data_IF_835763496100
#
_entry.id   IF_835763496100
#
_cell.length_a   1.000
_cell.length_b   1.000
_cell.length_c   1.000
_cell.angle_alpha   90.00
_cell.angle_beta   90.00
_cell.angle_gamma   90.00
#
_symmetry.space_group_name_H-M   'P 1'
#
loop_
_entity.id
_entity.type
_entity.pdbx_description
1 polymer ?
#
# COMPACT_ATOMS: atom_id res chain seq x y z
N UNK A 1 20.66 2.63 -2.59
CA UNK A 1 20.24 2.90 -3.87
C UNK A 1 21.17 3.55 -5.18
N UNK A 2 22.23 3.80 -5.17
CA UNK A 2 23.23 4.22 -5.82
C UNK A 2 23.61 3.15 -6.51
N UNK A 3 23.91 1.69 -5.91
CA UNK A 3 24.43 0.41 -6.11
C UNK A 3 22.96 -0.37 -6.96
N UNK A 4 21.95 -0.02 -6.82
CA UNK A 4 20.85 -0.69 -7.39
C UNK A 4 20.74 0.78 -8.68
N UNK A 5 20.39 1.68 -8.65
CA UNK A 5 20.87 2.79 -9.62
C UNK A 5 21.51 2.14 -10.76
N UNK A 6 22.88 1.86 -10.17
CA UNK A 6 23.76 1.56 -11.66
C UNK A 6 23.47 0.79 -12.44
N UNK A 7 23.22 -0.70 -11.56
CA UNK A 7 22.58 -1.65 -12.08
C UNK A 7 21.66 -1.98 -12.99
N UNK A 8 20.41 -0.54 -12.81
CA UNK A 8 19.22 -0.32 -13.67
C UNK A 8 19.78 0.28 -14.77
N UNK A 9 20.79 1.37 -14.30
CA UNK A 9 21.13 1.80 -15.65
C UNK A 9 22.37 1.30 -16.55
N UNK A 10 22.84 -0.21 -16.00
CA UNK A 10 23.84 -1.01 -17.10
C UNK A 10 22.67 -1.72 -17.74
N UNK A 11 21.41 -2.11 -17.29
CA UNK A 11 20.38 -2.70 -17.82
C UNK A 11 19.33 -1.95 -18.75
N UNK A 12 20.05 -1.11 -18.97
CA UNK A 12 19.35 0.23 -19.69
C UNK A 12 18.06 0.54 -19.36
N UNK A 13 17.68 0.24 -18.29
CA UNK A 13 16.30 0.98 -17.62
C UNK A 13 16.73 2.30 -17.07
N UNK A 14 16.89 3.46 -17.31
CA UNK A 14 16.97 4.58 -17.19
C UNK A 14 16.29 5.19 -16.47
N UNK A 15 14.95 5.30 -16.71
CA UNK A 15 13.98 5.76 -16.02
C UNK A 15 13.48 4.79 -14.67
N UNK A 16 13.80 3.54 -14.64
CA UNK A 16 13.48 2.61 -13.27
C UNK A 16 14.69 3.03 -12.55
N UNK A 17 15.77 3.57 -12.74
CA UNK A 17 16.95 4.05 -11.89
C UNK A 17 16.85 5.10 -11.54
N UNK A 18 15.79 6.72 -12.35
CA UNK A 18 15.67 7.63 -11.78
C UNK A 18 14.64 7.44 -10.18
N UNK A 19 13.54 6.88 -11.40
CA UNK A 19 12.94 6.40 -9.64
C UNK A 19 12.77 5.72 -8.37
N UNK A 20 13.99 5.15 -8.82
CA UNK A 20 14.36 4.11 -7.60
C UNK A 20 15.62 5.59 -6.79
N UNK A 21 16.19 6.25 -7.31
CA UNK A 21 16.96 7.86 -6.77
C UNK A 21 16.03 8.36 -6.15
N UNK A 22 15.03 8.85 -6.91
CA UNK A 22 13.75 9.80 -6.05
C UNK A 22 13.13 9.41 -5.45
N UNK A 23 12.48 8.63 -5.34
CA UNK A 23 11.62 7.71 -4.48
C UNK A 23 11.90 6.58 -3.11
N UNK A 24 13.05 6.75 -2.99
CA UNK A 24 14.10 5.68 -1.92
C UNK A 24 12.91 6.11 -0.85
N UNK A 25 13.61 7.01 -0.29
CA UNK A 25 13.03 7.57 1.34
C UNK A 25 11.68 7.31 1.51
N UNK A 26 10.43 7.66 0.35
CA UNK A 26 9.43 7.62 0.87
C UNK A 26 9.30 5.67 0.99
N UNK A 27 9.81 4.85 -0.21
CA UNK A 27 9.77 3.53 -0.49
C UNK A 27 9.92 2.67 0.77
N UNK A 28 10.81 3.37 1.86
CA UNK A 28 11.36 3.04 3.10
C UNK A 28 11.27 3.09 4.09
N UNK A 29 10.01 4.57 4.03
CA UNK A 29 9.11 4.86 5.60
C UNK A 29 8.38 3.29 5.98
N UNK A 30 7.75 2.45 5.59
CA UNK A 30 7.11 1.73 5.88
C UNK A 30 8.27 0.93 6.94
N UNK A 31 9.58 0.21 6.94
CA UNK A 31 10.32 -0.02 7.70
C UNK A 31 10.72 0.52 9.27
N UNK A 32 9.88 1.47 9.44
CA UNK A 32 9.96 2.78 10.71
C UNK A 32 8.70 1.90 11.66
N UNK A 33 8.07 0.87 11.13
CA UNK A 33 6.93 0.13 11.73
C UNK A 33 7.18 -1.40 12.20
N UNK A 34 6.62 -1.57 12.92
CA UNK A 34 6.65 -3.22 13.07
C UNK A 34 7.17 -4.22 11.90
N UNK A 35 7.55 -5.00 12.60
CA UNK A 35 8.34 -6.15 11.15
C UNK A 35 6.95 -6.45 10.42
N UNK A 36 6.10 -7.23 11.70
CA UNK A 36 4.42 -7.83 11.60
C UNK A 36 3.98 -6.95 10.54
N UNK A 37 3.91 -5.75 10.37
CA UNK A 37 3.34 -4.85 9.46
C UNK A 37 3.78 -5.22 7.98
N UNK A 38 4.81 -5.03 7.97
CA UNK A 38 6.06 -4.55 6.56
C UNK A 38 5.23 -5.18 5.43
N UNK A 39 4.82 -6.59 5.58
CA UNK A 39 4.18 -7.40 4.25
C UNK A 39 2.93 -6.76 4.13
N UNK A 40 1.82 -5.87 4.79
CA UNK A 40 0.92 -5.80 4.42
C UNK A 40 0.95 -4.28 3.95
N UNK A 41 2.15 -3.27 4.60
CA UNK A 41 2.25 -1.80 3.81
C UNK A 41 2.97 -1.89 2.47
N UNK A 42 3.62 -2.62 2.85
CA UNK A 42 4.62 -2.65 1.20
C UNK A 42 3.42 -3.21 -0.33
N UNK A 43 2.47 -3.96 0.14
CA UNK A 43 1.97 -4.11 -0.82
C UNK A 43 0.06 -3.53 -0.90
N UNK A 44 0.21 -4.02 -2.15
CA UNK A 44 -1.01 -2.74 -2.87
C UNK A 44 -2.43 -3.91 -2.87
N UNK A 45 -1.97 -5.04 -2.23
CA UNK A 45 -2.60 -6.49 -2.50
C UNK A 45 -4.40 -6.25 -2.58
N UNK A 46 -4.94 -5.14 -1.27
CA UNK A 46 -6.20 -5.11 -1.56
C UNK A 46 -6.85 -3.96 -2.33
N UNK A 47 -6.07 -3.03 -3.07
CA UNK A 47 -6.22 -2.54 -3.50
C UNK A 47 -6.28 -3.01 -4.98
N UNK A 48 -5.24 -3.62 -5.37
CA UNK A 48 -5.42 -4.20 -6.81
C UNK A 48 -6.70 -5.19 -6.84
N UNK A 49 -7.09 -6.09 -5.92
CA UNK A 49 -8.08 -6.89 -5.59
C UNK A 49 -9.28 -6.23 -6.41
N UNK A 50 -9.77 -4.81 -5.76
CA UNK A 50 -10.89 -4.02 -5.73
C UNK A 50 -10.95 -3.48 -7.22
N UNK A 51 -9.93 -3.21 -7.42
CA UNK A 51 -9.59 -2.71 -8.99
C UNK A 51 -9.66 -3.78 -9.93
N UNK A 52 -9.28 -5.26 -9.97
CA UNK A 52 -9.32 -6.16 -10.94
C UNK A 52 -11.17 -6.43 -10.66
N UNK A 53 -11.29 -6.39 -9.57
CA UNK A 53 -13.14 -6.92 -10.04
C UNK A 53 -13.56 -5.57 -10.41
N UNK A 54 -13.56 -4.28 -9.93
CA UNK A 54 -14.13 -3.18 -10.84
C UNK A 54 -13.73 -3.84 -12.77
N UNK A 55 -12.66 -3.97 -13.24
CA UNK A 55 -12.26 -3.78 -14.19
C UNK A 55 -13.39 -5.12 -14.68
N UNK A 56 -13.25 -6.15 -14.21
CA UNK A 56 -14.50 -7.11 -14.64
C UNK A 56 -15.25 -7.00 -14.90
N UNK A 57 -16.26 -5.88 -13.79
CA UNK A 57 -17.60 -5.87 -13.88
C UNK A 57 -17.90 -4.79 -15.28
N UNK A 58 -17.05 -4.09 -15.26
CA UNK A 58 -17.22 -2.81 -16.23
C UNK A 58 -17.13 -3.52 -17.54
N UNK A 59 -16.24 -4.39 -18.16
CA UNK A 59 -16.02 -4.94 -18.84
C UNK A 59 -17.05 -5.91 -20.07
N UNK A 60 -17.71 -6.22 -18.46
CA UNK A 60 -18.76 -7.37 -19.40
C UNK A 60 -19.99 -5.94 -19.97
N UNK A 61 -20.24 -4.57 -19.04
CA UNK A 61 -21.10 -3.38 -19.59
C UNK A 61 -20.28 -3.55 -20.74
N UNK A 62 -19.20 -2.80 -21.33
CA UNK A 62 -18.44 -3.10 -22.60
C UNK A 62 -18.64 -1.25 -22.82
N UNK A 63 -19.71 -0.38 -22.87
CA UNK A 63 -19.70 1.03 -22.86
C UNK A 63 -21.21 1.34 -21.87
N UNK A 64 -20.75 2.23 -20.82
CA UNK A 64 -21.73 3.62 -20.36
C UNK A 64 -22.28 4.60 -21.02
N UNK A 65 -23.84 4.65 -20.71
CA UNK A 65 -24.53 5.69 -21.34
C UNK A 65 -24.10 7.29 -20.58
N UNK A 66 -23.35 6.92 -19.77
CA UNK A 66 -22.92 8.39 -19.19
C UNK A 66 -21.68 8.38 -18.38
N UNK A 67 -21.15 8.99 -17.75
CA UNK A 67 -19.91 9.25 -16.56
C UNK A 67 -20.39 8.58 -14.68
N UNK A 68 -21.55 9.11 -14.56
CA UNK A 68 -22.58 9.15 -13.26
C UNK A 68 -22.90 7.36 -13.11
N UNK A 69 -23.36 7.47 -14.54
CA UNK A 69 -23.75 5.27 -14.62
C UNK A 69 -22.60 4.69 -14.36
N UNK A 70 -21.33 5.16 -14.57
CA UNK A 70 -20.04 4.21 -14.28
C UNK A 70 -19.72 4.63 -13.35
N UNK A 71 -19.86 5.66 -12.64
CA UNK A 71 -19.62 6.24 -11.12
C UNK A 71 -19.93 4.95 -9.93
N UNK A 72 -21.56 4.97 -10.62
CA UNK A 72 -22.79 4.74 -9.98
C UNK A 72 -21.90 2.87 -9.35
N UNK A 73 -21.46 2.44 -10.58
CA UNK A 73 -21.24 0.83 -9.86
C UNK A 73 -19.94 0.71 -9.50
N UNK A 74 -19.37 1.74 -9.28
CA UNK A 74 -18.13 1.72 -8.66
C UNK A 74 -18.27 1.59 -7.35
N UNK A 75 -19.35 3.10 -6.76
CA UNK A 75 -19.43 3.10 -5.45
C UNK A 75 -20.19 2.03 -5.12
N UNK A 76 -21.71 1.16 -5.85
CA UNK A 76 -22.19 0.39 -5.57
C UNK A 76 -21.20 -1.16 -5.32
N UNK A 77 -19.97 -1.06 -5.78
CA UNK A 77 -18.98 -2.29 -5.79
C UNK A 77 -18.35 -1.49 -4.58
N UNK A 78 -17.68 -0.66 -3.99
CA UNK A 78 -17.01 -0.08 -3.28
C UNK A 78 -17.56 -0.49 -1.59
N UNK A 79 -19.28 -0.04 -1.71
CA UNK A 79 -20.06 -0.33 -0.58
C UNK A 79 -20.44 -1.70 -0.23
N UNK A 80 -20.38 -2.51 -1.08
CA UNK A 80 -20.54 -4.27 -1.08
C UNK A 80 -19.35 -4.03 -0.40
N UNK A 81 -18.17 -4.43 -0.81
CA UNK A 81 -16.39 -4.46 -0.19
C UNK A 81 -16.69 -3.90 0.82
N UNK A 82 -16.81 -3.22 1.68
CA UNK A 82 -16.86 -2.34 2.36
C UNK A 82 -17.95 -2.88 3.72
N UNK A 83 -19.43 -3.36 3.09
CA UNK A 83 -20.38 -3.94 3.84
C UNK A 83 -19.92 -5.41 4.06
N UNK A 84 -19.19 -5.92 3.25
CA UNK A 84 -18.71 -7.79 3.30
C UNK A 84 -18.10 -7.88 4.79
N UNK A 85 -17.49 -9.09 5.14
CA UNK A 85 -16.07 -9.59 5.62
C UNK A 85 -15.01 -9.03 5.33
N UNK A 86 -14.41 -9.05 4.28
CA UNK A 86 -13.46 -7.80 4.19
C UNK A 86 -13.56 -6.59 4.62
N UNK A 87 -14.53 -5.85 4.74
CA UNK A 87 -14.27 -4.57 5.62
C UNK A 87 -14.39 -4.61 7.06
N UNK A 88 -14.64 -5.50 7.47
CA UNK A 88 -14.62 -5.88 8.89
C UNK A 88 -13.25 -6.55 9.46
N UNK A 89 -12.80 -7.38 8.84
CA UNK A 89 -11.29 -8.20 8.91
C UNK A 89 -10.36 -7.21 9.07
N UNK A 90 -9.76 -7.55 10.84
CA UNK A 90 -8.55 -6.29 11.02
C UNK A 90 -7.28 -6.72 10.19
N UNK A 91 -6.86 -5.36 9.49
CA UNK A 91 -6.24 -5.42 8.64
C UNK A 91 -4.46 -5.22 9.04
N UNK A 92 -4.41 -4.25 10.06
CA UNK A 92 -3.27 -4.31 10.78
C UNK A 92 -3.31 -4.75 12.46
N UNK A 93 -2.41 -5.20 13.15
CA UNK A 93 -2.93 -5.29 15.01
C UNK A 93 -2.03 -4.42 15.24
N UNK A 94 -2.77 -3.24 15.89
CA UNK A 94 -2.36 -1.75 16.30
C UNK A 94 -1.00 -2.34 17.52
N UNK A 95 -1.63 -3.84 17.97
CA UNK A 95 -0.47 -3.83 19.31
C UNK A 95 0.96 -3.62 19.07
N UNK A 96 1.43 -4.42 18.22
CA UNK A 96 2.29 -4.23 17.77
C UNK A 96 3.21 -2.94 17.63
N UNK A 97 2.66 -1.77 17.25
CA UNK A 97 2.72 -0.64 17.46
C UNK A 97 2.89 0.29 18.45
N UNK A 98 1.92 -0.38 19.55
CA UNK A 98 2.17 0.50 20.61
C UNK A 98 3.11 -0.39 21.20
N UNK A 99 3.50 -1.58 21.23
CA UNK A 99 4.65 -2.26 21.86
C UNK A 99 5.87 -1.58 21.88
N UNK A 100 6.13 -1.07 19.64
CA UNK A 100 7.43 -0.45 19.90
C UNK A 100 7.03 0.47 20.12
N UNK A 101 6.61 1.71 20.39
CA UNK A 101 6.56 3.24 20.72
C UNK A 101 6.57 2.84 22.52
N UNK A 102 6.02 1.73 23.15
CA UNK A 102 6.77 2.38 24.31
C UNK A 102 8.06 1.81 24.49
N UNK A 103 8.76 0.29 24.06
CA UNK A 103 9.96 0.09 23.98
C UNK A 103 10.69 1.38 23.31
N UNK A 104 10.63 2.22 22.84
CA UNK A 104 11.35 3.76 22.29
C UNK A 104 11.51 4.79 22.94
N UNK A 105 10.49 4.51 23.74
CA UNK A 105 10.22 5.35 24.96
C UNK A 105 11.20 5.51 26.24
N UNK A 106 10.64 3.65 26.65
CA UNK A 106 11.86 3.51 27.96
C UNK A 106 13.19 3.58 27.33
N UNK A 107 13.76 3.08 26.01
CA UNK A 107 15.07 3.50 25.79
C UNK A 107 15.83 4.88 25.86
N UNK A 108 14.40 6.09 25.80
CA UNK A 108 15.21 7.49 25.33
C UNK A 108 15.14 8.04 27.09
N UNK A 109 14.36 7.16 27.34
CA UNK A 109 14.68 7.64 29.11
C UNK A 109 15.84 7.08 29.87
N UNK A 110 16.12 5.84 29.43
CA UNK A 110 17.42 5.24 29.53
C UNK A 110 18.61 5.93 29.31
N UNK A 111 18.29 6.58 28.29
CA UNK A 111 19.62 7.10 27.35
C UNK A 111 19.61 8.65 28.44
N UNK A 112 18.88 9.12 28.80
CA UNK A 112 19.06 10.77 29.25
C UNK A 112 19.00 10.67 31.30
N UNK A 113 19.83 9.53 31.67
CA UNK A 113 19.44 9.37 32.85
C UNK A 113 20.87 8.98 33.29
#
# INVERSE_FOLDING_TARGET
AAAVAEKLREMKLSQAAHKVEEGIEETLTYMDYPTEHWNRIRTNNTTERVNREIKHRTKAIGAFPDGQSALMLVCARLRHVAASNWGSKRYLNMNHLFDLELQHKVDDQSAVS
#
